data_IF_780274192596
#
_entry.id   IF_780274192596
#
_cell.length_a   1.000
_cell.length_b   1.000
_cell.length_c   1.000
_cell.angle_alpha   90.00
_cell.angle_beta   90.00
_cell.angle_gamma   90.00
#
_symmetry.space_group_name_H-M   'P 1'
#
loop_
_entity.id
_entity.type
_entity.pdbx_description
1 polymer ?
#
# COMPACT_ATOMS: atom_id res chain seq x y z
N UNK A 1 5.82 -20.11 29.35
CA UNK A 1 5.32 -19.96 27.85
C UNK A 1 3.99 -20.11 28.00
N UNK A 2 3.50 -19.33 27.48
CA UNK A 2 2.17 -19.58 27.28
C UNK A 2 1.31 -19.94 25.90
N UNK A 3 -0.08 -20.79 26.38
CA UNK A 3 -1.35 -21.10 25.39
C UNK A 3 -1.49 -20.26 24.33
N UNK A 4 -1.18 -18.69 24.42
CA UNK A 4 -1.38 -17.92 23.13
C UNK A 4 0.06 -17.57 22.33
N UNK A 5 0.97 -17.85 22.72
CA UNK A 5 2.04 -18.13 21.57
C UNK A 5 1.68 -19.19 20.39
N UNK A 6 1.03 -20.06 20.47
CA UNK A 6 0.76 -21.17 19.71
C UNK A 6 -0.57 -20.57 18.83
N UNK A 7 -0.94 -19.77 19.18
CA UNK A 7 -2.33 -19.88 18.38
C UNK A 7 -1.40 -18.17 17.39
N UNK A 8 -0.39 -17.66 17.67
CA UNK A 8 0.01 -17.04 16.46
C UNK A 8 0.75 -17.47 15.43
N UNK A 9 1.01 -19.20 15.67
CA UNK A 9 1.36 -19.72 14.87
C UNK A 9 0.10 -20.12 13.61
N UNK A 10 -0.56 -20.52 14.54
CA UNK A 10 -2.03 -21.11 13.32
C UNK A 10 -2.77 -19.28 12.54
N UNK A 11 -1.84 -18.22 12.76
CA UNK A 11 -2.59 -17.66 11.85
C UNK A 11 -2.69 -17.63 10.20
N UNK A 12 -1.76 -18.07 9.70
CA UNK A 12 -2.03 -18.33 8.02
C UNK A 12 -3.22 -19.48 8.10
N UNK A 13 -2.98 -20.69 8.94
CA UNK A 13 -4.01 -22.17 8.48
C UNK A 13 -5.31 -21.28 9.12
N UNK A 14 -5.40 -20.06 10.04
CA UNK A 14 -6.79 -19.68 10.14
C UNK A 14 -7.34 -18.75 9.01
N UNK A 15 -6.46 -18.10 8.49
CA UNK A 15 -6.91 -17.04 6.87
C UNK A 15 -6.91 -18.18 6.40
N UNK A 16 -6.99 -19.39 5.49
CA UNK A 16 -6.93 -20.86 4.59
C UNK A 16 -8.18 -21.38 4.76
N UNK A 17 -8.20 -21.64 6.35
CA UNK A 17 -9.46 -22.17 6.66
C UNK A 17 -11.20 -21.31 6.86
N UNK A 18 -10.88 -19.69 7.38
CA UNK A 18 -11.56 -18.91 6.82
C UNK A 18 -11.89 -18.70 5.47
N UNK A 19 -11.43 -19.11 4.67
CA UNK A 19 -11.17 -18.59 2.94
C UNK A 19 -12.05 -20.07 2.76
N UNK A 20 -12.27 -20.89 3.03
CA UNK A 20 -12.54 -21.94 2.33
C UNK A 20 -14.21 -22.07 2.94
N UNK A 21 -14.16 -21.82 4.33
CA UNK A 21 -15.01 -21.71 5.09
C UNK A 21 -16.47 -20.80 4.87
N UNK A 22 -15.85 -19.52 4.59
CA UNK A 22 -16.91 -18.15 3.86
C UNK A 22 -17.29 -18.10 2.64
N UNK A 23 -16.85 -19.30 1.93
CA UNK A 23 -17.00 -19.43 -0.23
C UNK A 23 -16.45 -18.24 -0.39
N UNK A 24 -15.09 -17.83 0.06
CA UNK A 24 -14.44 -16.83 -0.66
C UNK A 24 -13.61 -17.16 -1.58
N UNK A 25 -14.03 -16.50 -3.09
CA UNK A 25 -13.29 -16.20 -4.61
C UNK A 25 -11.89 -15.23 -4.06
N UNK A 26 -11.01 -15.91 -4.76
CA UNK A 26 -10.05 -15.06 -5.30
C UNK A 26 -10.23 -14.17 -6.98
N UNK A 27 -10.20 -12.76 -6.10
CA UNK A 27 -10.47 -11.99 -7.58
C UNK A 27 -9.43 -11.59 -8.12
N UNK A 28 -8.06 -11.57 -7.67
CA UNK A 28 -7.23 -11.20 -8.50
C UNK A 28 -5.96 -11.06 -7.65
N UNK A 29 -4.79 -10.40 -8.35
CA UNK A 29 -3.44 -10.27 -7.59
C UNK A 29 -2.75 -9.47 -8.69
N UNK A 30 -2.38 -8.27 -7.63
CA UNK A 30 -1.58 -7.16 -8.00
C UNK A 30 0.19 -7.26 -8.48
N UNK A 31 0.51 -6.56 -8.67
CA UNK A 31 2.34 -6.71 -9.72
C UNK A 31 3.12 -6.75 -8.27
N UNK A 32 2.94 -6.76 -7.08
CA UNK A 32 3.73 -6.87 -5.89
C UNK A 32 3.51 -8.21 -5.31
N UNK A 33 2.07 -9.18 -5.90
CA UNK A 33 2.18 -10.64 -5.85
C UNK A 33 0.56 -10.74 -4.43
N UNK A 34 0.35 -9.62 -3.62
CA UNK A 34 -0.85 -9.70 -2.94
C UNK A 34 -2.34 -10.32 -4.26
N UNK A 35 -2.39 -10.96 -2.85
CA UNK A 35 -4.04 -11.73 -3.70
C UNK A 35 -5.57 -11.60 -2.62
N UNK A 36 -6.33 -10.90 -3.90
CA UNK A 36 -7.44 -10.26 -3.24
C UNK A 36 -8.67 -11.47 -3.60
N UNK A 37 -9.22 -10.96 -2.09
CA UNK A 37 -10.52 -12.20 -2.13
C UNK A 37 -11.39 -11.41 -1.73
N UNK A 38 -12.82 -12.26 -2.42
CA UNK A 38 -14.08 -11.05 -1.74
C UNK A 38 -15.25 -12.67 -1.09
N UNK A 39 -16.12 -12.43 -0.41
CA UNK A 39 -16.83 -13.35 0.04
C UNK A 39 -18.21 -12.82 0.10
N UNK A 40 -19.15 -13.60 0.51
CA UNK A 40 -20.84 -13.07 0.81
C UNK A 40 -20.44 -12.13 2.37
N UNK A 41 -21.68 -11.09 2.39
CA UNK A 41 -22.11 -10.42 3.08
C UNK A 41 -22.18 -10.89 4.52
N UNK A 42 -21.57 -10.47 5.59
CA UNK A 42 -22.32 -11.38 7.06
C UNK A 42 -23.30 -11.03 7.27
N UNK A 43 -23.97 -11.46 8.01
CA UNK A 43 -25.33 -11.58 8.19
C UNK A 43 -25.65 -10.39 9.10
N UNK A 44 -26.79 -9.11 8.46
CA UNK A 44 -27.22 -7.73 8.90
C UNK A 44 -26.07 -6.85 8.22
N UNK A 45 -25.38 -7.06 7.07
CA UNK A 45 -24.80 -6.30 6.16
C UNK A 45 -25.25 -6.45 4.69
N UNK A 46 -24.97 -5.31 3.77
CA UNK A 46 -25.49 -5.58 2.62
C UNK A 46 -24.28 -5.85 1.37
N UNK A 47 -23.28 -4.96 1.92
CA UNK A 47 -22.14 -5.63 1.33
C UNK A 47 -21.05 -6.70 1.09
N UNK A 48 -20.85 -7.40 0.43
CA UNK A 48 -19.66 -8.33 0.05
C UNK A 48 -18.37 -7.81 1.38
N UNK A 49 -17.75 -9.06 1.19
CA UNK A 49 -16.73 -8.71 2.63
C UNK A 49 -15.35 -8.48 1.49
N UNK A 50 -14.56 -8.06 1.37
CA UNK A 50 -13.38 -7.52 0.61
C UNK A 50 -11.91 -7.96 1.17
N UNK A 51 -10.99 -8.34 1.29
CA UNK A 51 -9.62 -8.67 1.86
C UNK A 51 -8.63 -8.99 1.15
N UNK A 52 -7.48 -8.89 1.13
CA UNK A 52 -6.38 -8.63 1.12
C UNK A 52 -5.42 -10.02 1.66
N UNK A 53 -4.76 -10.60 1.28
CA UNK A 53 -3.57 -11.73 1.42
C UNK A 53 -2.55 -11.01 0.81
N UNK A 54 -1.60 -10.77 1.70
CA UNK A 54 0.10 -10.08 2.01
C UNK A 54 0.99 -11.24 1.21
N UNK A 55 1.78 -10.95 0.05
CA UNK A 55 2.77 -11.43 -0.06
C UNK A 55 4.03 -11.08 0.72
N UNK A 56 4.28 -11.98 2.05
CA UNK A 56 5.49 -11.72 2.90
C UNK A 56 4.68 -10.49 4.27
N UNK A 57 5.93 -9.77 4.42
CA UNK A 57 5.14 -8.72 5.59
C UNK A 57 3.97 -8.05 5.44
N UNK A 58 3.46 -8.56 6.15
CA UNK A 58 1.38 -7.51 5.85
C UNK A 58 1.43 -5.54 6.44
N UNK A 59 2.09 -5.59 5.15
CA UNK A 59 1.47 -3.54 5.12
C UNK A 59 0.57 -3.29 4.15
N UNK A 60 -0.06 -2.38 4.78
CA UNK A 60 -1.45 -1.63 4.12
C UNK A 60 -0.96 -0.62 2.91
N UNK A 61 0.03 -0.18 3.11
CA UNK A 61 0.69 0.79 1.90
C UNK A 61 1.39 0.06 0.62
N UNK A 62 1.52 -1.07 0.59
CA UNK A 62 1.59 -1.92 -0.74
C UNK A 62 0.45 -2.21 -1.24
N UNK A 63 -0.65 -1.76 -1.07
CA UNK A 63 -1.72 -2.10 -1.89
C UNK A 63 -1.79 -1.23 -3.06
N UNK A 64 -1.58 -1.19 -4.43
CA UNK A 64 -1.90 0.18 -5.52
C UNK A 64 -3.23 0.14 -5.31
N UNK A 65 -3.22 1.73 -5.56
CA UNK A 65 -4.22 2.93 -5.35
C UNK A 65 -5.57 2.34 -6.49
N UNK A 66 -5.37 1.66 -7.51
CA UNK A 66 -6.39 0.95 -8.08
C UNK A 66 -7.63 -0.23 -7.27
N UNK A 67 -6.62 -1.40 -6.51
CA UNK A 67 -6.64 -2.33 -5.62
C UNK A 67 -7.03 -1.40 -4.76
N UNK A 68 -6.15 -0.51 -4.02
CA UNK A 68 -7.16 0.09 -2.70
C UNK A 68 -8.69 0.88 -2.84
N UNK A 69 -8.51 1.19 -4.27
CA UNK A 69 -10.51 2.01 -3.94
C UNK A 69 -11.50 0.67 -4.56
N UNK A 70 -11.03 -0.61 -5.08
CA UNK A 70 -11.80 -1.79 -4.91
C UNK A 70 -11.73 -2.29 -3.41
N UNK A 71 -11.06 -2.20 -2.40
CA UNK A 71 -10.81 -2.75 -1.54
C UNK A 71 -12.08 -1.87 -0.39
N UNK A 72 -12.35 -0.70 -0.74
CA UNK A 72 -12.80 0.51 0.23
C UNK A 72 -14.45 0.43 -0.34
N UNK A 73 -14.63 -0.46 -1.29
CA UNK A 73 -16.29 -0.24 -1.82
C UNK A 73 -16.33 0.83 -3.26
N UNK A 74 -15.15 1.47 -3.46
CA UNK A 74 -15.00 2.93 -4.30
C UNK A 74 -15.47 2.42 -5.61
N UNK A 75 -14.88 1.59 -6.01
CA UNK A 75 -15.44 0.89 -7.18
C UNK A 75 -15.54 -0.67 -7.11
N UNK A 76 -16.32 -0.94 -7.88
CA UNK A 76 -17.18 -2.76 -7.86
C UNK A 76 -15.93 -2.97 -9.36
N UNK A 77 -15.67 -2.17 -10.39
CA UNK A 77 -14.66 -2.73 -11.21
C UNK A 77 -13.20 -3.28 -10.66
N UNK A 78 -12.95 -4.91 -11.16
CA UNK A 78 -11.92 -5.51 -11.02
C UNK A 78 -10.63 -4.76 -11.86
N UNK A 79 -9.69 -4.69 -10.90
CA UNK A 79 -8.31 -3.82 -11.82
C UNK A 79 -7.80 -4.98 -12.38
N UNK A 80 -7.53 -4.65 -13.83
CA UNK A 80 -7.02 -5.50 -14.68
C UNK A 80 -5.62 -4.79 -14.90
N UNK A 81 -5.05 -5.60 -15.92
CA UNK A 81 -3.90 -5.10 -16.92
C UNK A 81 -4.30 -4.66 -18.17
N UNK A 82 -5.65 -4.85 -18.65
CA UNK A 82 -5.71 -4.65 -20.00
C UNK A 82 -7.35 -3.30 -19.48
N UNK A 83 -7.45 -2.41 -18.31
CA UNK A 83 -7.96 -1.52 -18.32
C UNK A 83 -6.95 -0.38 -18.21
N UNK A 84 -7.73 0.68 -18.97
CA UNK A 84 -6.62 2.07 -19.12
C UNK A 84 -6.98 2.85 -17.84
N UNK A 85 -5.40 2.90 -17.70
CA UNK A 85 -4.89 3.13 -16.14
C UNK A 85 -5.29 4.75 -16.14
N UNK A 86 -5.94 5.10 -15.03
CA UNK A 86 -6.36 6.89 -14.51
C UNK A 86 -5.25 7.37 -14.40
N UNK A 87 -3.76 6.51 -14.17
CA UNK A 87 -2.37 7.39 -13.82
C UNK A 87 -2.80 8.76 -15.22
N UNK A 88 -2.03 9.62 -14.94
CA UNK A 88 -1.15 10.83 -15.57
C UNK A 88 0.26 10.02 -15.64
N UNK A 89 0.88 10.90 -17.25
CA UNK A 89 1.91 10.47 -17.36
C UNK A 89 3.01 11.07 -16.09
N UNK A 90 2.73 11.72 -15.52
CA UNK A 90 3.66 12.45 -14.63
C UNK A 90 3.91 12.03 -13.37
N UNK A 91 2.60 10.26 -12.76
CA UNK A 91 2.87 9.59 -11.97
C UNK A 91 3.84 8.59 -11.78
N UNK A 92 4.73 8.67 -10.93
CA UNK A 92 5.65 7.55 -10.42
C UNK A 92 4.13 6.19 -10.02
N UNK A 93 5.01 5.15 -11.11
CA UNK A 93 4.86 3.74 -10.47
C UNK A 93 4.67 3.88 -8.30
N UNK A 94 3.51 2.99 -8.35
CA UNK A 94 3.09 3.09 -6.82
C UNK A 94 4.38 2.16 -6.22
N UNK A 95 4.61 2.70 -4.98
CA UNK A 95 5.78 2.15 -4.25
C UNK A 95 5.57 1.92 -2.47
N UNK A 96 5.55 1.04 -1.80
CA UNK A 96 5.18 0.69 -0.38
C UNK A 96 5.91 2.06 0.39
N UNK A 97 5.34 2.13 1.35
CA UNK A 97 6.11 3.11 2.22
C UNK A 97 7.35 2.92 2.66
N UNK A 98 8.69 3.49 2.71
CA UNK A 98 10.14 2.97 2.83
C UNK A 98 10.63 3.84 4.37
N UNK A 99 9.69 4.24 4.74
CA UNK A 99 10.14 5.18 5.90
C UNK A 99 10.47 4.56 7.57
N UNK A 100 11.63 4.61 7.60
CA UNK A 100 12.12 3.45 8.60
C UNK A 100 13.55 2.71 7.72
N UNK A 101 13.59 2.41 6.52
CA UNK A 101 14.42 2.02 5.80
C UNK A 101 15.56 2.51 4.94
N UNK A 102 16.59 1.86 4.49
CA UNK A 102 17.40 3.05 4.18
C UNK A 102 17.09 3.49 2.70
N UNK A 103 16.24 2.76 2.38
CA UNK A 103 15.65 3.57 1.08
C UNK A 103 14.58 4.81 1.41
N UNK A 104 13.98 5.24 2.70
CA UNK A 104 13.86 6.30 2.66
C UNK A 104 13.55 7.46 1.96
N UNK A 105 13.02 8.40 1.98
CA UNK A 105 13.23 9.69 1.08
C UNK A 105 13.13 10.26 1.89
N UNK A 106 14.67 11.26 1.73
CA UNK A 106 15.17 11.99 2.38
C UNK A 106 15.97 13.67 1.56
N UNK A 107 15.27 14.24 2.07
CA UNK A 107 15.20 15.99 1.20
C UNK A 107 16.94 16.19 0.84
N UNK A 108 16.94 17.30 0.18
CA UNK A 108 18.94 17.52 -0.24
C UNK A 108 19.46 17.85 1.42
N UNK A 109 18.67 18.66 2.00
CA UNK A 109 19.30 18.92 3.17
C UNK A 109 19.47 18.42 4.44
N UNK A 110 18.91 17.18 4.60
CA UNK A 110 18.64 15.97 5.40
C UNK A 110 20.47 15.65 5.87
N UNK A 111 20.87 15.66 7.38
CA UNK A 111 22.02 15.16 7.30
C UNK A 111 23.00 14.35 7.45
N UNK A 112 21.55 13.02 6.64
CA UNK A 112 22.89 11.89 5.82
C UNK A 112 22.23 11.90 4.62
N UNK A 113 22.49 13.29 4.07
CA UNK A 113 22.70 13.70 2.48
C UNK A 113 23.62 15.11 2.79
N UNK A 114 24.67 15.18 2.89
CA UNK A 114 25.54 15.95 2.75
C UNK A 114 24.80 17.39 3.53
N UNK A 115 23.94 17.53 3.94
CA UNK A 115 23.08 18.96 5.34
C UNK A 115 23.10 19.61 4.36
N UNK A 116 23.47 19.73 3.17
CA UNK A 116 23.07 20.94 2.15
C UNK A 116 21.69 21.01 1.26
N UNK A 117 20.91 22.09 1.38
CA UNK A 117 19.94 22.12 0.58
C UNK A 117 20.30 23.36 -0.73
N UNK A 118 19.42 23.13 -1.72
CA UNK A 118 19.47 23.58 -2.63
C UNK A 118 18.91 25.04 -2.37
N UNK A 119 19.18 26.11 -2.93
CA UNK A 119 18.60 27.46 -2.70
C UNK A 119 17.70 27.34 -3.18
N UNK A 120 16.40 28.71 -2.94
CA UNK A 120 15.83 29.00 -3.02
C UNK A 120 15.03 29.79 -3.41
N UNK A 121 14.12 30.58 -4.52
CA UNK A 121 13.51 32.01 -4.74
C UNK A 121 13.43 32.84 -3.58
N UNK A 122 13.63 32.20 -2.34
CA UNK A 122 12.70 32.93 -1.12
C UNK A 122 14.34 32.92 0.09
N UNK A 123 15.35 32.86 -0.87
CA UNK A 123 16.39 33.05 0.35
C UNK A 123 16.84 34.45 -0.14
N UNK A 124 17.64 34.59 1.10
CA UNK A 124 18.62 36.20 1.08
C UNK A 124 19.57 36.43 0.32
N UNK A 125 19.50 37.03 -0.68
CA UNK A 125 21.29 37.43 -1.18
C UNK A 125 21.44 38.99 -0.64
N UNK A 126 22.38 39.45 0.12
CA UNK A 126 23.05 40.14 0.71
C UNK A 126 23.00 41.59 -0.58
N UNK A 127 22.90 42.24 -0.54
CA UNK A 127 22.82 43.59 -1.58
C UNK A 127 24.10 44.00 -1.55
N UNK A 128 25.07 44.12 -2.60
CA UNK A 128 26.05 44.76 -2.34
C UNK A 128 26.46 45.52 -3.41
N UNK A 129 26.55 47.52 -3.18
CA UNK A 129 26.97 48.20 -4.12
C UNK A 129 27.82 48.08 -4.97
N UNK A 130 27.16 48.40 -6.42
CA UNK A 130 28.21 48.40 -7.59
C UNK A 130 29.35 49.31 -7.13
N UNK A 131 30.39 49.00 -7.70
CA UNK A 131 31.46 49.29 -8.05
C UNK A 131 31.29 50.71 -8.54
#
# INVERSE_FOLDING_TARGET
MGLFSFLGVLSPVHMSTTRLLSGAKCVGKDQSGNKYYTAKPRKGYKRERRWVIYKGASEATKIPPEWHGWMHHQTDDIPSSDQPSFRRKWQKPHRQNMTGTKEAYRPPGHMLKEGKRARTTGDYEAWSPPE
#
